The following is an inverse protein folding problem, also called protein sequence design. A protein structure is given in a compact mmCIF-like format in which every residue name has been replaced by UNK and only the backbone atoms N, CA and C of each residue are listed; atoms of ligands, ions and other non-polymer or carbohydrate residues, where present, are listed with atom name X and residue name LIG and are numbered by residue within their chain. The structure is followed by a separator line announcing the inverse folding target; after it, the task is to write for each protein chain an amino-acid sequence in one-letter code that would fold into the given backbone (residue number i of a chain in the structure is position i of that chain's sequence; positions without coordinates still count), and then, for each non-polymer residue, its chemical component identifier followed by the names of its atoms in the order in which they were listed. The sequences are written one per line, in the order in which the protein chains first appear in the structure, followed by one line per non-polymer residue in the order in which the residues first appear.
data_IF_113294127754
#
_entry.id   IF_113294127754
#
_cell.length_a   1.000
_cell.length_b   1.000
_cell.length_c   1.000
_cell.angle_alpha   90.00
_cell.angle_beta   90.00
_cell.angle_gamma   90.00
#
_symmetry.space_group_name_H-M   'P 1'
#
loop_
_entity.id
_entity.type
_entity.pdbx_description
1 polymer ?
#
# COMPACT_ATOMS: atom_id res chain seq x y z
N UNK A 1 -1.73 -8.55 2.96
CA UNK A 1 -1.87 -7.24 2.76
C UNK A 1 -2.14 -6.53 1.41
N UNK A 2 -1.29 -6.93 0.32
CA UNK A 2 -1.55 -5.76 -0.69
C UNK A 2 -2.91 -6.33 -1.31
N UNK A 3 -4.06 -6.85 -1.03
CA UNK A 3 -5.05 -7.31 -1.15
C UNK A 3 -5.89 -5.95 -1.04
N UNK A 4 -5.46 -5.30 0.52
CA UNK A 4 -6.57 -4.38 1.32
C UNK A 4 -6.44 -3.41 0.25
N UNK A 5 -5.07 -2.93 -0.22
CA UNK A 5 -5.09 -1.70 -0.35
C UNK A 5 -5.51 -1.48 -2.06
N UNK A 6 -5.51 -2.47 -2.73
CA UNK A 6 -6.25 -2.72 -4.11
C UNK A 6 -7.77 -2.58 -3.60
N UNK A 7 -8.06 -3.30 -3.00
CA UNK A 7 -9.95 -2.99 -2.55
C UNK A 7 -10.13 -1.39 -2.11
N UNK A 8 -9.48 -0.89 -1.60
CA UNK A 8 -9.08 0.49 -0.79
C UNK A 8 -9.22 1.59 -1.59
N UNK A 9 -8.05 1.10 -3.09
CA UNK A 9 -8.20 2.11 -4.17
C UNK A 9 -9.39 1.42 -5.34
N UNK A 10 -9.88 0.60 -5.52
CA UNK A 10 -10.85 0.25 -6.36
C UNK A 10 -12.21 0.61 -5.40
N UNK A 11 -12.43 0.72 -4.62
CA UNK A 11 -13.33 1.50 -4.45
C UNK A 11 -13.72 2.66 -4.11
N UNK A 12 -12.41 3.85 -3.86
CA UNK A 12 -12.47 5.01 -4.01
C UNK A 12 -12.74 5.48 -5.21
N UNK A 13 -11.94 4.46 -6.33
CA UNK A 13 -11.79 4.87 -7.79
C UNK A 13 -13.54 4.88 -8.31
N UNK A 14 -14.62 3.50 -7.67
CA UNK A 14 -16.04 3.58 -7.92
C UNK A 14 -16.59 4.41 -7.12
N UNK A 15 -16.33 5.12 -6.78
CA UNK A 15 -17.15 6.24 -5.87
C UNK A 15 -16.68 7.08 -6.78
N UNK A 16 -15.46 7.66 -7.28
CA UNK A 16 -14.93 8.78 -8.26
C UNK A 16 -15.74 8.65 -9.75
N UNK A 17 -16.00 7.57 -10.29
CA UNK A 17 -16.33 6.84 -11.42
C UNK A 17 -17.95 7.01 -11.31
N UNK A 18 -18.61 7.07 -10.25
CA UNK A 18 -19.89 7.29 -9.78
C UNK A 18 -19.97 8.56 -9.75
N UNK A 19 -19.24 9.21 -9.19
CA UNK A 19 -19.46 11.12 -9.40
C UNK A 19 -19.44 11.49 -10.70
N UNK A 20 -18.19 11.18 -11.24
CA UNK A 20 -17.69 12.12 -12.56
C UNK A 20 -19.09 11.24 -13.69
N UNK A 21 -19.83 9.90 -13.96
CA UNK A 21 -20.54 9.42 -14.89
C UNK A 21 -21.60 10.62 -14.37
N UNK A 22 -22.56 11.05 -13.02
CA UNK A 22 -22.73 11.61 -12.89
C UNK A 22 -22.99 13.06 -12.85
N UNK A 23 -22.07 13.57 -13.04
CA UNK A 23 -21.31 15.08 -13.50
C UNK A 23 -22.23 15.01 -15.17
N UNK A 24 -21.47 13.78 -15.49
CA UNK A 24 -22.25 13.35 -17.10
C UNK A 24 -23.13 13.39 -17.56
N UNK A 25 -24.00 12.88 -16.80
CA UNK A 25 -25.15 12.56 -17.06
C UNK A 25 -26.10 13.41 -16.31
N UNK A 26 -26.13 13.75 -14.98
CA UNK A 26 -27.07 14.95 -13.90
C UNK A 26 -25.82 15.80 -13.35
N UNK A 27 -26.01 17.01 -14.52
CA UNK A 27 -24.76 18.15 -13.71
C UNK A 27 -25.67 18.51 -12.60
N UNK A 28 -26.73 18.62 -12.68
CA UNK A 28 -27.61 19.39 -11.37
C UNK A 28 -27.51 18.63 -10.13
N UNK A 29 -27.51 17.43 -9.70
CA UNK A 29 -26.59 16.64 -8.47
C UNK A 29 -25.52 17.67 -8.53
N UNK A 30 -25.02 17.55 -9.18
CA UNK A 30 -23.34 18.11 -8.63
C UNK A 30 -23.33 19.45 -8.35
N UNK A 31 -24.26 20.58 -9.01
CA UNK A 31 -24.43 22.13 -9.07
C UNK A 31 -25.16 21.99 -7.26
N UNK A 32 -25.65 21.38 -6.97
CA UNK A 32 -26.81 21.19 -5.35
C UNK A 32 -25.12 20.74 -5.23
N UNK A 33 -24.54 19.75 -4.96
CA UNK A 33 -23.25 19.22 -4.13
C UNK A 33 -22.29 19.55 -3.77
N UNK A 34 -21.85 20.24 -5.00
CA UNK A 34 -20.92 21.50 -4.63
C UNK A 34 -20.77 22.71 -4.58
N UNK A 35 -22.34 23.54 -4.16
CA UNK A 35 -22.91 24.67 -3.90
C UNK A 35 -22.86 25.65 -5.04
N UNK A 36 -22.40 24.94 -6.54
CA UNK A 36 -22.18 26.06 -7.23
C UNK A 36 -23.26 26.83 -8.21
N UNK A 37 -24.06 27.23 -7.47
CA UNK A 37 -25.34 28.31 -7.48
C UNK A 37 -25.74 28.47 -9.11
N UNK A 38 -26.41 28.95 -9.57
CA UNK A 38 -26.98 28.77 -10.65
C UNK A 38 -26.50 28.99 -11.83
N UNK A 39 -26.43 27.70 -12.70
CA UNK A 39 -25.72 27.56 -14.08
C UNK A 39 -26.40 27.53 -15.05
N UNK A 40 -26.21 28.55 -16.12
CA UNK A 40 -26.83 28.34 -17.46
C UNK A 40 -26.11 26.91 -18.27
N UNK A 41 -26.79 27.41 -19.65
CA UNK A 41 -26.09 26.03 -20.53
C UNK A 41 -24.78 25.77 -20.60
N UNK A 42 -23.83 26.98 -20.91
CA UNK A 42 -22.42 26.93 -21.24
C UNK A 42 -22.02 26.15 -19.81
N UNK A 43 -22.16 26.49 -18.44
CA UNK A 43 -21.59 26.39 -16.94
C UNK A 43 -22.09 24.48 -16.82
N UNK A 44 -23.65 24.10 -17.32
CA UNK A 44 -23.51 22.80 -17.36
C UNK A 44 -22.75 21.85 -18.07
N UNK A 45 -22.34 22.45 -19.43
CA UNK A 45 -21.35 21.84 -20.25
C UNK A 45 -19.70 21.86 -19.76
N UNK A 46 -19.30 22.89 -19.04
CA UNK A 46 -18.48 22.79 -18.16
C UNK A 46 -18.00 21.96 -17.49
N UNK A 47 -19.24 21.52 -15.96
CA UNK A 47 -19.44 20.96 -15.48
C UNK A 47 -19.45 19.04 -15.75
N UNK A 48 -19.96 18.90 -17.43
CA UNK A 48 -19.92 18.07 -17.70
C UNK A 48 -18.38 17.48 -17.81
N UNK A 49 -17.41 18.21 -19.05
CA UNK A 49 -16.30 18.40 -19.21
C UNK A 49 -15.12 17.84 -18.11
N UNK A 50 -15.40 19.12 -17.31
CA UNK A 50 -14.38 19.59 -16.47
C UNK A 50 -14.24 18.43 -15.07
N UNK A 51 -15.38 18.68 -14.62
CA UNK A 51 -15.49 17.89 -13.09
C UNK A 51 -15.87 16.54 -13.87
N UNK A 52 -16.62 16.50 -14.66
CA UNK A 52 -17.01 15.08 -15.11
C UNK A 52 -15.84 14.02 -15.64
N UNK A 53 -15.01 15.06 -16.90
CA UNK A 53 -13.63 14.41 -16.98
C UNK A 53 -13.06 14.58 -16.22
N UNK A 54 -12.78 15.59 -14.74
CA UNK A 54 -11.92 15.00 -14.13
C UNK A 54 -11.89 13.61 -13.41
N UNK A 55 -13.24 13.49 -12.38
CA UNK A 55 -13.44 12.05 -11.96
C UNK A 55 -13.71 10.78 -12.59
N UNK A 56 -13.70 10.49 -13.30
CA UNK A 56 -14.02 10.03 -14.48
C UNK A 56 -12.25 9.19 -15.00
N UNK A 57 -11.66 10.21 -15.53
CA UNK A 57 -10.38 10.46 -15.64
C UNK A 57 -9.01 10.00 -14.44
N UNK A 58 -9.14 10.12 -13.27
CA UNK A 58 -8.90 9.69 -11.98
C UNK A 58 -9.69 8.95 -11.52
N UNK A 59 -10.29 8.40 -11.42
CA UNK A 59 -10.69 7.18 -11.07
C UNK A 59 -10.58 6.01 -12.51
N UNK A 60 -10.56 6.31 -13.72
CA UNK A 60 -10.02 5.23 -14.92
C UNK A 60 -8.14 5.00 -14.67
N UNK A 61 -7.31 6.09 -14.22
CA UNK A 61 -6.20 5.96 -13.95
C UNK A 61 -5.59 5.55 -12.75
N UNK A 62 -6.74 5.18 -11.80
CA UNK A 62 -6.68 4.64 -10.14
C UNK A 62 -6.53 3.38 -10.45
N UNK A 63 -7.68 3.06 -11.54
CA UNK A 63 -8.31 1.16 -11.79
C UNK A 63 -7.06 1.11 -12.57
N UNK A 64 -6.77 1.24 -13.92
CA UNK A 64 -5.88 1.19 -14.66
C UNK A 64 -4.24 0.93 -13.79
N UNK A 65 -4.10 1.73 -12.75
CA UNK A 65 -2.86 1.44 -11.74
C UNK A 65 -2.47 0.23 -11.06
N UNK A 66 -3.86 -0.33 -10.96
CA UNK A 66 -3.98 -1.65 -10.39
C UNK A 66 -3.70 -2.81 -10.92
N UNK A 67 -3.51 -2.77 -12.46
CA UNK A 67 -3.07 -3.69 -13.36
C UNK A 67 -1.05 -3.96 -13.03
N UNK A 68 -0.60 -4.91 -12.77
CA UNK A 68 0.65 -5.85 -12.91
C UNK A 68 1.23 -4.38 -14.22
N UNK A 69 2.40 -3.94 -14.20
CA UNK A 69 3.24 -3.07 -14.86
C UNK A 69 3.31 -1.65 -14.94
N UNK A 70 1.69 -1.23 -14.29
CA UNK A 70 1.04 -0.07 -14.54
C UNK A 70 1.22 0.73 -13.68
N UNK A 71 1.44 0.78 -12.33
CA UNK A 71 1.65 1.30 -10.99
C UNK A 71 1.66 3.13 -11.28
N UNK A 72 2.26 3.29 -12.08
CA UNK A 72 2.67 4.90 -12.03
C UNK A 72 1.63 5.64 -12.64
N UNK A 73 0.43 4.84 -13.07
CA UNK A 73 -1.12 5.31 -13.18
C UNK A 73 -1.69 5.96 -12.03
N UNK A 74 -1.36 5.37 -10.82
CA UNK A 74 -1.93 5.71 -9.31
C UNK A 74 -1.04 7.47 -9.18
N UNK A 75 0.30 7.56 -9.63
CA UNK A 75 0.62 8.85 -9.47
C UNK A 75 -0.25 9.83 -10.40
N UNK A 76 -0.74 9.54 -11.42
CA UNK A 76 -1.40 10.34 -12.20
C UNK A 76 -2.48 10.54 -11.50
N UNK A 77 -3.60 9.65 -10.93
CA UNK A 77 -4.85 9.88 -10.39
C UNK A 77 -4.54 10.76 -8.95
N UNK A 78 -3.28 10.53 -8.56
CA UNK A 78 -2.84 11.26 -6.91
C UNK A 78 -2.42 12.83 -7.61
N UNK A 79 -2.27 12.62 -8.65
CA UNK A 79 -1.63 14.43 -9.50
C UNK A 79 -3.02 14.91 -9.58
N UNK A 80 -3.75 14.52 -10.46
CA UNK A 80 -4.93 15.12 -10.00
C UNK A 80 -5.80 15.61 -8.68
N UNK A 81 -6.08 14.37 -7.72
CA UNK A 81 -6.63 14.93 -6.23
C UNK A 81 -5.57 15.91 -6.16
N UNK A 82 -4.39 15.89 -5.83
CA UNK A 82 -3.57 17.05 -5.43
C UNK A 82 -3.79 18.54 -6.04
N UNK A 83 -4.18 18.53 -6.90
CA UNK A 83 -4.21 19.89 -7.99
C UNK A 83 -5.53 20.23 -7.47
N UNK A 84 -6.76 19.35 -7.10
CA UNK A 84 -7.81 19.57 -6.51
C UNK A 84 -7.74 20.76 -5.12
N UNK A 85 -6.91 19.76 -4.76
CA UNK A 85 -6.60 20.45 -2.53
C UNK A 85 -5.86 21.56 -3.07
N UNK A 86 -5.07 21.52 -3.82
CA UNK A 86 -3.76 22.42 -4.12
C UNK A 86 -5.01 23.78 -4.33
N UNK A 87 -6.27 23.80 -4.88
CA UNK A 87 -7.17 24.57 -5.64
C UNK A 87 -7.83 24.99 -4.77
N UNK A 88 -8.24 24.01 -3.40
CA UNK A 88 -8.74 24.66 -2.07
C UNK A 88 -7.67 25.36 -1.60
N UNK A 89 -6.65 24.98 -1.42
CA UNK A 89 -5.77 25.72 -0.91
C UNK A 89 -5.41 27.12 -1.09
N UNK A 90 -5.26 27.35 -2.15
CA UNK A 90 -5.20 28.52 -2.76
C UNK A 90 -6.64 29.50 -2.66
N UNK A 91 -7.79 28.77 -2.40
CA UNK A 91 -9.31 29.28 -2.07
C UNK A 91 -9.34 30.27 -0.65
N UNK A 92 -8.57 29.16 0.35
CA UNK A 92 -8.26 29.72 1.64
C UNK A 92 -7.87 30.35 1.75
N UNK A 93 -6.85 31.72 1.10
CA UNK A 93 -6.50 32.73 0.81
C UNK A 93 -7.17 33.49 1.08
N UNK A 94 -8.45 33.60 0.54
CA UNK A 94 -9.55 34.37 -0.09
C UNK A 94 -10.87 34.14 1.08
N UNK A 95 -11.25 32.80 1.11
CA UNK A 95 -12.50 32.90 1.19
C UNK A 95 -12.75 31.90 2.90
N UNK A 96 -11.39 32.14 3.42
CA UNK A 96 -11.95 31.31 4.76
C UNK A 96 -12.06 30.16 4.98
N UNK A 97 -12.31 29.20 5.79
CA UNK A 97 -12.47 28.07 5.87
C UNK A 97 -13.08 27.68 6.38
N UNK A 98 -14.49 26.68 5.54
CA UNK A 98 -15.93 26.19 6.52
C UNK A 98 -15.66 25.17 6.55
N UNK A 99 -17.09 24.79 7.24
CA UNK A 99 -16.43 23.32 7.08
C UNK A 99 -16.98 22.20 5.68
N UNK A 100 -17.14 22.23 5.09
CA UNK A 100 -17.52 21.84 3.91
C UNK A 100 -16.41 22.12 3.08
N UNK A 101 -15.20 22.88 3.01
CA UNK A 101 -14.35 22.85 2.26
C UNK A 101 -13.55 22.10 3.20
N UNK A 102 -13.08 21.87 4.73
CA UNK A 102 -12.31 21.11 5.77
C UNK A 102 -12.69 19.60 5.50
N UNK A 103 -14.00 19.11 4.77
CA UNK A 103 -14.37 17.62 4.98
C UNK A 103 -13.80 17.74 3.64
N UNK A 104 -13.92 18.12 2.60
CA UNK A 104 -13.45 18.25 0.94
C UNK A 104 -11.81 17.94 1.02
N UNK A 105 -11.13 18.71 1.53
CA UNK A 105 -9.88 18.72 1.89
C UNK A 105 -9.15 17.70 2.83
N UNK A 106 -9.98 16.94 3.55
CA UNK A 106 -9.78 15.70 4.25
C UNK A 106 -9.65 14.37 3.37
N UNK A 107 -10.62 14.48 2.76
CA UNK A 107 -11.29 13.15 1.76
C UNK A 107 -10.36 13.32 0.72
N UNK A 108 -10.07 14.57 -0.08
CA UNK A 108 -8.68 14.87 -0.79
C UNK A 108 -7.09 14.21 -0.24
N UNK A 109 -6.57 14.71 0.76
CA UNK A 109 -5.94 14.31 1.65
C UNK A 109 -5.69 12.85 1.54
N UNK A 110 -6.66 12.37 2.32
CA UNK A 110 -7.08 10.91 2.43
C UNK A 110 -6.13 9.78 0.97
N UNK A 111 -7.38 10.28 0.43
CA UNK A 111 -7.24 9.89 -1.35
C UNK A 111 -5.96 9.99 -1.61
N UNK A 112 -5.14 11.10 -1.92
CA UNK A 112 -3.86 11.13 -2.47
C UNK A 112 -3.11 10.33 -1.16
N UNK A 113 -2.94 10.45 -0.33
CA UNK A 113 -2.43 9.30 0.49
C UNK A 113 -2.20 7.69 0.48
N UNK A 114 -3.16 7.69 0.41
CA UNK A 114 -3.89 6.54 -0.17
C UNK A 114 -3.39 5.89 -1.50
N UNK A 115 -3.63 6.96 -2.97
CA UNK A 115 -2.88 6.64 -4.17
C UNK A 115 -1.28 6.39 -4.14
N UNK A 116 -0.48 7.06 -3.40
CA UNK A 116 0.60 7.24 -3.10
C UNK A 116 1.27 6.59 -2.35
N UNK A 117 1.07 5.81 -0.96
CA UNK A 117 0.80 4.60 -0.64
C UNK A 117 0.69 2.96 -1.10
N UNK A 118 -0.26 2.94 -2.06
CA UNK A 118 -0.43 2.30 -3.24
C UNK A 118 0.64 1.99 -4.08
N UNK A 119 1.27 2.80 -4.94
CA UNK A 119 2.09 2.77 -5.34
C UNK A 119 3.52 2.48 -4.87
N UNK A 120 3.79 2.96 -3.97
CA UNK A 120 4.82 1.87 -3.07
C UNK A 120 4.97 1.09 -2.52
N UNK A 121 3.61 0.43 -2.11
CA UNK A 121 3.26 -1.17 -1.81
C UNK A 121 3.39 -2.22 -3.05
N UNK A 122 3.07 -1.33 -3.62
CA UNK A 122 2.66 -1.99 -5.42
C UNK A 122 4.04 -2.35 -6.54
N UNK A 123 4.82 -2.11 -5.31
CA UNK A 123 6.18 -2.01 -6.39
C UNK A 123 6.81 -3.75 -6.45
N UNK A 124 7.11 -4.20 -7.74
CA UNK A 124 7.74 -5.19 -7.83
C UNK A 124 8.93 -5.04 -6.96
N UNK A 125 10.00 -4.20 -7.03
CA UNK A 125 11.70 -4.45 -6.51
C UNK A 125 11.59 -4.73 -5.27
N UNK A 126 10.64 -3.83 -4.86
CA UNK A 126 10.30 -4.28 -2.89
C UNK A 126 9.71 -5.37 -2.59
N UNK A 127 9.27 -6.35 -3.59
CA UNK A 127 8.96 -7.46 -3.41
C UNK A 127 10.09 -8.70 -2.89
N UNK A 128 10.69 -8.50 -4.24
CA UNK A 128 12.55 -9.06 -4.58
C UNK A 128 12.99 -8.94 -3.61
N UNK A 129 12.95 -7.56 -2.98
CA UNK A 129 13.83 -7.57 -1.92
C UNK A 129 13.67 -7.60 -0.32
N UNK A 130 12.39 -7.94 -0.03
CA UNK A 130 11.74 -8.66 0.79
C UNK A 130 11.72 -10.10 0.73
N UNK A 131 11.80 -10.38 -0.16
CA UNK A 131 12.07 -12.09 -0.75
C UNK A 131 13.60 -12.52 -0.28
N UNK A 132 14.19 -11.98 -0.74
CA UNK A 132 15.88 -12.24 -0.32
C UNK A 132 15.78 -12.35 0.76
N UNK A 133 15.83 -10.98 1.83
CA UNK A 133 15.56 -10.47 3.17
C UNK A 133 15.56 -11.45 3.78
N UNK A 134 14.18 -12.18 3.67
CA UNK A 134 13.67 -13.34 4.09
C UNK A 134 13.78 -14.69 3.78
N UNK A 135 14.27 -15.03 2.88
CA UNK A 135 15.64 -16.25 2.40
C UNK A 135 16.98 -16.28 3.14
N UNK A 136 17.57 -14.91 3.02
CA UNK A 136 18.47 -15.03 3.73
C UNK A 136 18.66 -15.27 5.26
N UNK A 137 17.62 -14.52 5.82
CA UNK A 137 17.17 -14.93 7.56
C UNK A 137 17.05 -16.23 7.77
N UNK A 138 15.99 -17.04 6.82
CA UNK A 138 15.64 -18.75 6.75
C UNK A 138 17.24 -19.04 6.77
N UNK A 139 18.10 -18.84 5.68
CA UNK A 139 19.31 -19.81 5.74
C UNK A 139 20.21 -19.49 6.79
N UNK A 140 19.86 -18.42 7.37
CA UNK A 140 20.90 -18.27 9.38
C UNK A 140 20.57 -18.97 10.19
N UNK A 141 18.85 -18.74 9.98
CA UNK A 141 18.11 -19.98 10.74
C UNK A 141 18.43 -21.14 10.69
N UNK A 142 18.29 -22.14 9.71
CA UNK A 142 18.75 -23.20 9.02
C UNK A 142 20.56 -23.66 9.48
N UNK A 143 21.41 -22.89 9.01
CA UNK A 143 22.87 -22.83 9.77
C UNK A 143 23.11 -22.80 11.46
N UNK A 144 22.00 -22.05 11.54
CA UNK A 144 22.19 -22.52 13.23
C UNK A 144 21.46 -23.64 13.75
N UNK A 145 20.45 -23.82 13.28
CA UNK A 145 20.01 -25.09 13.99
C UNK A 145 21.08 -26.40 13.57
N UNK A 146 21.25 -25.98 12.38
CA UNK A 146 22.41 -27.66 12.02
C UNK A 146 23.26 -27.51 12.86
N UNK A 147 23.85 -26.15 13.42
CA UNK A 147 25.29 -26.34 14.25
C UNK A 147 25.00 -26.34 15.59
N UNK A 148 23.54 -26.02 15.84
CA UNK A 148 23.07 -27.04 17.08
C UNK A 148 23.24 -28.29 17.32
N UNK A 149 22.77 -28.72 16.52
CA UNK A 149 22.84 -30.23 15.89
C UNK A 149 24.10 -30.85 16.10
N UNK A 150 24.96 -30.35 15.46
CA UNK A 150 26.25 -30.90 15.26
C UNK A 150 26.90 -30.86 17.10
N UNK A 151 26.87 -29.65 17.44
CA UNK A 151 27.51 -29.45 18.78
C UNK A 151 26.57 -30.20 19.72
N UNK A 152 25.04 -31.20 19.51
CA UNK A 152 24.89 -32.15 20.27
C UNK A 152 25.61 -33.56 20.18
N UNK A 153 25.64 -33.78 18.87
CA UNK A 153 26.06 -34.88 18.35
C UNK A 153 27.53 -34.79 19.30
N UNK A 154 28.12 -33.89 18.60
CA UNK A 154 29.23 -33.95 19.29
C UNK A 154 29.96 -34.38 20.59
N UNK A 155 29.10 -32.95 21.34
CA UNK A 155 28.77 -33.65 23.10
C UNK A 155 28.67 -34.97 23.65
N UNK A 156 27.65 -35.20 22.19
CA UNK A 156 27.66 -37.37 23.24
C UNK A 156 28.51 -38.35 22.72
N UNK A 157 28.79 -37.85 21.81
CA UNK A 157 30.30 -38.68 21.01
C UNK A 157 31.45 -38.66 21.99
N UNK A 158 31.61 -37.10 22.67
CA UNK A 158 32.28 -37.08 23.65
C UNK A 158 32.21 -37.56 24.78
N UNK A 159 30.60 -37.89 25.24
CA UNK A 159 30.76 -38.37 26.65
C UNK A 159 30.66 -39.96 26.24
N UNK A 160 30.19 -40.46 25.32
CA UNK A 160 30.39 -41.96 24.62
C UNK A 160 31.86 -42.45 25.09
N UNK A 161 32.81 -41.22 24.62
CA UNK A 161 34.58 -41.82 24.68
C UNK A 161 34.61 -41.87 25.93
N UNK A 162 34.36 -40.78 26.51
CA UNK A 162 34.77 -40.27 28.30
C UNK A 162 34.46 -41.99 29.01
N UNK A 163 32.97 -42.63 28.81
CA UNK A 163 32.80 -43.63 29.36
C UNK A 163 33.22 -45.05 28.92
N UNK A 164 33.58 -44.99 27.71
CA UNK A 164 34.66 -45.94 27.29
C UNK A 164 36.13 -46.35 27.40
N UNK A 165 36.48 -45.20 27.46
CA UNK A 165 37.92 -45.09 28.34
C UNK A 165 37.95 -45.48 30.02
N UNK A 166 37.08 -44.85 30.11
CA UNK A 166 36.48 -44.92 31.68
C UNK A 166 36.23 -46.67 32.36
N UNK A 167 35.39 -47.42 31.22
CA UNK A 167 35.57 -48.64 31.65
C UNK A 167 36.64 -49.24 31.15
N UNK A 168 37.70 -49.12 30.27
CA UNK A 168 39.03 -49.51 29.82
C UNK A 168 40.01 -49.42 30.71
N UNK A 169 39.42 -48.12 31.61
CA UNK A 169 40.51 -47.96 33.13
C UNK A 169 40.06 -48.69 33.77
N UNK A 170 38.48 -49.19 34.03
CA UNK A 170 38.40 -50.17 35.18
C UNK A 170 38.88 -51.42 35.03
N UNK A 171 39.02 -52.13 34.08
CA UNK A 171 39.12 -53.57 33.48
C UNK A 171 40.66 -53.31 33.70
N UNK A 172 41.10 -52.35 33.65
CA UNK A 172 42.83 -52.25 33.59
C UNK A 172 43.61 -52.61 34.80
N UNK A 173 42.64 -52.21 36.27
CA UNK A 173 43.05 -52.76 37.39
C UNK A 173 43.06 -53.82 37.79
N UNK A 174 44.06 -54.28 38.26
CA UNK A 174 44.36 -55.30 38.90
C UNK A 174 43.93 -55.80 40.03
N UNK A 175 43.08 -57.11 40.35
CA UNK A 175 42.11 -57.55 41.47
C UNK A 175 43.22 -57.72 42.27
N UNK A 176 43.22 -56.50 43.27
CA UNK A 176 43.82 -57.72 44.55
C UNK A 176 43.02 -57.85 45.76
#
# INVERSE_FOLDING_TARGET
MTWVIRLLVAAISALFLIIGVRAMLDPQSIITQFELGRQGVTGTSAIRADMGGFFVGTALAALIGLFPGKRQWLLGAAGMVALAFTGRAIGLLSDGLTANIAQSMIIEAITIALLVAAFGILNPRRREALAAERAAEAETQRLATEQERLAAEQNDMMAQNDDQQQRDRDLAQPIV
#
